data_IF_553489162352
#
_entry.id   IF_553489162352
#
_cell.length_a   1.000
_cell.length_b   1.000
_cell.length_c   1.000
_cell.angle_alpha   90.00
_cell.angle_beta   90.00
_cell.angle_gamma   90.00
#
_symmetry.space_group_name_H-M   'P 1'
#
loop_
_entity.id
_entity.type
_entity.pdbx_description
1 polymer ?
#
# COMPACT_ATOMS: atom_id res chain seq x y z
N UNK A 1 17.12 3.47 -3.48
CA UNK A 1 17.02 3.23 -5.09
C UNK A 1 18.17 2.40 -5.28
N UNK A 2 18.48 0.81 -5.02
CA UNK A 2 19.86 0.58 -6.26
C UNK A 2 19.74 0.70 -7.70
N UNK A 3 20.14 1.75 -7.88
CA UNK A 3 20.25 1.58 -9.16
C UNK A 3 20.92 0.20 -10.28
N UNK A 4 19.88 -0.17 -10.80
CA UNK A 4 20.59 -1.36 -11.58
C UNK A 4 21.67 -1.63 -12.50
N UNK A 5 22.99 -2.09 -12.50
CA UNK A 5 24.20 -1.43 -12.74
C UNK A 5 23.48 -1.93 -14.57
N UNK A 6 24.48 -1.30 -15.32
CA UNK A 6 24.26 -1.80 -16.64
C UNK A 6 24.79 -2.90 -17.08
N UNK A 7 25.66 -3.37 -16.09
CA UNK A 7 26.07 -4.76 -16.16
C UNK A 7 25.14 -5.60 -16.10
N UNK A 8 23.54 -5.26 -15.53
CA UNK A 8 22.63 -6.43 -15.11
C UNK A 8 21.92 -6.87 -16.60
N UNK A 9 21.70 -5.38 -17.17
CA UNK A 9 21.51 -5.76 -18.46
C UNK A 9 22.09 -6.49 -19.61
N UNK A 10 23.42 -6.30 -19.81
CA UNK A 10 23.93 -7.15 -20.31
C UNK A 10 24.78 -8.27 -20.30
N UNK A 11 24.71 -8.51 -19.00
CA UNK A 11 24.60 -10.46 -18.19
C UNK A 11 23.26 -11.03 -18.67
N UNK A 12 21.97 -10.03 -18.65
CA UNK A 12 20.45 -11.05 -18.83
C UNK A 12 20.55 -11.00 -20.46
N UNK A 13 20.86 -9.50 -21.44
CA UNK A 13 21.29 -9.82 -23.17
C UNK A 13 21.86 -10.82 -23.43
N UNK A 14 22.83 -11.52 -22.46
CA UNK A 14 24.01 -12.20 -22.71
C UNK A 14 23.36 -14.03 -22.47
N UNK A 15 22.71 -14.17 -21.49
CA UNK A 15 22.28 -15.50 -21.26
C UNK A 15 20.53 -15.67 -22.34
N UNK A 16 20.21 -14.18 -22.58
CA UNK A 16 19.07 -14.80 -23.83
C UNK A 16 19.89 -14.92 -25.08
N UNK A 17 20.89 -14.35 -25.46
CA UNK A 17 21.61 -15.26 -26.79
C UNK A 17 21.97 -16.61 -26.73
N UNK A 18 22.36 -16.85 -25.30
CA UNK A 18 22.94 -18.14 -25.15
C UNK A 18 21.53 -19.11 -25.34
N UNK A 19 20.57 -18.83 -24.93
CA UNK A 19 19.41 -19.83 -24.64
C UNK A 19 19.23 -19.51 -26.15
N UNK A 20 18.92 -18.42 -26.90
CA UNK A 20 18.38 -18.48 -28.31
C UNK A 20 19.32 -19.69 -29.25
N UNK A 21 20.31 -19.52 -28.84
CA UNK A 21 21.21 -20.29 -29.83
C UNK A 21 21.70 -21.46 -29.14
N UNK A 22 21.12 -22.10 -28.45
CA UNK A 22 20.64 -23.58 -27.13
C UNK A 22 19.57 -23.83 -28.02
N UNK A 23 18.48 -23.07 -28.39
CA UNK A 23 16.98 -23.12 -28.09
C UNK A 23 17.34 -23.62 -30.05
N UNK A 24 18.06 -23.02 -31.14
CA UNK A 24 17.74 -23.16 -32.10
C UNK A 24 18.49 -24.70 -32.46
N UNK A 25 19.47 -25.18 -31.82
CA UNK A 25 19.64 -26.11 -31.67
C UNK A 25 19.32 -27.63 -31.20
N UNK A 26 18.83 -26.94 -30.30
CA UNK A 26 17.52 -27.68 -29.59
C UNK A 26 16.23 -28.44 -31.02
N UNK A 27 15.90 -27.15 -31.39
CA UNK A 27 14.86 -27.69 -31.84
C UNK A 27 15.20 -28.12 -33.43
N UNK A 28 16.45 -28.00 -34.31
CA UNK A 28 17.02 -29.02 -35.27
C UNK A 28 17.01 -30.32 -34.19
N UNK A 29 17.74 -30.74 -33.33
CA UNK A 29 17.53 -32.23 -32.97
C UNK A 29 16.32 -32.64 -32.86
N UNK A 30 15.19 -32.50 -32.61
CA UNK A 30 13.71 -32.61 -32.22
C UNK A 30 13.28 -32.96 -33.17
N UNK A 31 14.14 -31.94 -34.64
CA UNK A 31 12.95 -31.57 -35.84
C UNK A 31 13.37 -33.30 -36.86
N UNK A 32 14.53 -33.68 -36.37
CA UNK A 32 14.83 -34.94 -37.17
C UNK A 32 14.12 -36.24 -36.20
N UNK A 33 13.52 -36.33 -35.24
CA UNK A 33 12.58 -37.18 -34.62
C UNK A 33 11.43 -37.22 -34.49
N UNK A 34 10.91 -36.38 -34.67
CA UNK A 34 9.28 -35.87 -34.53
C UNK A 34 8.73 -35.29 -35.85
N UNK A 35 7.64 -35.35 -36.38
CA UNK A 35 7.30 -35.19 -37.94
C UNK A 35 6.32 -33.45 -37.65
N UNK A 36 6.49 -33.46 -36.25
CA UNK A 36 5.40 -32.13 -36.20
C UNK A 36 5.82 -31.62 -35.24
N UNK A 37 7.45 -30.68 -35.14
CA UNK A 37 8.18 -30.14 -33.87
C UNK A 37 7.90 -28.79 -33.83
N UNK A 38 7.36 -27.87 -34.86
CA UNK A 38 6.70 -26.63 -35.26
C UNK A 38 5.49 -26.18 -34.09
N UNK A 39 4.32 -27.05 -33.76
CA UNK A 39 3.31 -26.68 -33.03
C UNK A 39 4.09 -27.07 -31.26
N UNK A 40 5.04 -27.70 -30.81
CA UNK A 40 5.31 -27.86 -29.28
C UNK A 40 6.29 -26.22 -29.09
N UNK A 41 7.45 -26.11 -30.06
CA UNK A 41 7.89 -24.85 -30.17
C UNK A 41 7.19 -23.60 -29.83
N UNK A 42 6.07 -23.38 -30.88
CA UNK A 42 5.12 -22.57 -30.56
C UNK A 42 4.88 -22.33 -29.28
N UNK A 43 3.89 -23.58 -28.96
CA UNK A 43 3.47 -23.72 -27.45
C UNK A 43 4.38 -22.89 -26.11
N UNK A 44 5.57 -23.93 -25.99
CA UNK A 44 6.51 -23.22 -25.19
C UNK A 44 7.23 -22.00 -25.00
N UNK A 45 7.56 -21.50 -26.28
CA UNK A 45 7.46 -20.13 -26.67
C UNK A 45 6.26 -19.25 -26.14
N UNK A 46 5.03 -19.24 -26.14
CA UNK A 46 4.12 -18.51 -26.23
C UNK A 46 4.11 -18.36 -24.64
N UNK A 47 4.11 -19.96 -23.65
CA UNK A 47 4.30 -20.40 -21.99
C UNK A 47 5.10 -19.71 -21.43
N UNK A 48 6.49 -19.23 -22.36
CA UNK A 48 7.50 -18.87 -22.01
C UNK A 48 7.16 -17.01 -21.93
N UNK A 49 6.98 -16.47 -22.85
CA UNK A 49 6.31 -15.00 -23.10
C UNK A 49 5.16 -14.94 -22.28
N UNK A 50 4.38 -15.68 -22.32
CA UNK A 50 3.28 -15.55 -20.52
C UNK A 50 3.82 -15.18 -19.37
N UNK A 51 4.52 -16.12 -19.01
CA UNK A 51 5.27 -16.15 -17.67
C UNK A 51 6.04 -14.63 -17.48
N UNK A 52 6.91 -14.55 -18.23
CA UNK A 52 7.53 -12.84 -18.42
C UNK A 52 6.63 -12.08 -18.67
N UNK A 53 5.67 -11.60 -19.47
CA UNK A 53 4.74 -10.55 -19.21
C UNK A 53 3.49 -10.50 -17.96
N UNK A 54 3.30 -11.98 -17.12
CA UNK A 54 3.08 -12.10 -16.54
C UNK A 54 3.66 -11.19 -15.04
N UNK A 55 5.07 -11.34 -15.02
CA UNK A 55 5.80 -10.90 -14.11
C UNK A 55 6.21 -9.53 -14.46
N UNK A 56 6.38 -9.44 -15.64
CA UNK A 56 6.67 -7.38 -15.80
C UNK A 56 5.34 -6.76 -15.49
N UNK A 57 4.06 -7.31 -15.75
CA UNK A 57 3.15 -6.65 -14.92
C UNK A 57 2.91 -6.33 -13.68
N UNK A 58 3.00 -7.63 -12.79
CA UNK A 58 2.98 -8.04 -11.11
C UNK A 58 4.34 -6.71 -10.78
N UNK A 59 5.59 -6.61 -10.90
CA UNK A 59 6.60 -6.21 -11.38
C UNK A 59 6.35 -4.17 -10.87
N UNK A 60 5.67 -4.40 -12.65
CA UNK A 60 5.25 -2.65 -12.78
C UNK A 60 4.25 -1.91 -11.73
N UNK A 61 3.02 -3.07 -10.94
CA UNK A 61 2.71 -2.64 -9.83
C UNK A 61 2.57 -2.48 -8.76
N UNK A 62 3.82 -3.40 -8.88
CA UNK A 62 4.31 -3.34 -7.37
C UNK A 62 5.39 -1.68 -7.30
N UNK A 63 5.72 -1.44 -8.30
CA UNK A 63 6.72 0.01 -8.17
C UNK A 63 5.84 0.79 -8.73
N UNK A 64 4.32 0.67 -8.98
CA UNK A 64 3.50 1.74 -9.20
C UNK A 64 3.01 2.31 -7.56
N UNK A 65 2.12 1.07 -7.32
CA UNK A 65 2.15 1.33 -5.67
C UNK A 65 2.99 1.73 -4.85
N UNK A 66 4.14 1.93 -5.45
CA UNK A 66 5.01 2.54 -4.39
C UNK A 66 5.86 3.75 -4.51
N UNK A 67 5.13 4.02 -5.89
CA UNK A 67 5.05 5.46 -6.55
C UNK A 67 3.87 6.07 -5.50
N UNK A 68 2.54 5.44 -5.91
CA UNK A 68 1.53 6.15 -5.33
C UNK A 68 1.97 6.49 -3.84
N UNK A 69 2.26 5.98 -2.95
CA UNK A 69 2.51 5.22 -1.70
C UNK A 69 3.26 6.86 -1.22
N UNK A 70 4.74 7.06 -2.27
CA UNK A 70 5.55 8.09 -1.64
C UNK A 70 4.60 9.50 -2.11
N UNK A 71 3.94 9.81 -3.31
CA UNK A 71 3.46 11.03 -3.88
C UNK A 71 2.13 10.97 -2.66
N UNK A 72 1.27 9.96 -2.03
CA UNK A 72 0.26 10.23 -0.69
C UNK A 72 1.39 11.01 0.38
N UNK A 73 2.36 10.09 0.81
CA UNK A 73 3.12 10.62 1.77
C UNK A 73 3.46 12.63 1.75
N UNK A 74 3.91 12.92 0.44
CA UNK A 74 4.41 13.97 -0.02
C UNK A 74 2.99 15.14 -0.15
N UNK A 75 2.29 14.58 -0.68
CA UNK A 75 1.19 15.35 -0.69
C UNK A 75 0.52 15.62 0.86
N UNK A 76 0.70 14.76 1.63
CA UNK A 76 0.33 14.69 2.98
C UNK A 76 1.18 15.66 4.15
N UNK A 77 2.58 15.48 3.60
CA UNK A 77 3.40 16.54 4.34
C UNK A 77 3.59 17.79 3.94
N UNK A 78 3.28 17.85 2.66
CA UNK A 78 3.05 19.32 2.08
C UNK A 78 1.74 20.53 1.87
N UNK A 79 0.77 19.34 2.54
CA UNK A 79 -0.65 19.89 2.65
C UNK A 79 -0.78 20.45 4.03
N UNK A 80 -0.81 22.14 3.81
CA UNK A 80 -0.67 23.34 5.23
C UNK A 80 -2.10 23.34 5.89
N UNK A 81 -3.35 22.86 5.42
CA UNK A 81 -3.86 22.86 6.16
C UNK A 81 -4.21 21.44 7.07
N UNK A 82 -4.20 20.30 6.59
CA UNK A 82 -3.29 19.27 8.06
C UNK A 82 -2.24 19.30 8.22
N UNK A 83 -1.67 20.10 7.73
CA UNK A 83 -0.15 20.34 8.96
C UNK A 83 -0.73 21.27 9.89
N UNK A 84 -1.53 22.43 9.79
CA UNK A 84 -2.18 23.19 10.68
C UNK A 84 -3.04 22.27 11.76
N UNK A 85 -3.95 21.55 11.12
CA UNK A 85 -4.48 20.18 11.91
C UNK A 85 -3.99 19.36 12.59
N UNK A 86 -2.77 19.05 12.68
CA UNK A 86 -1.80 18.07 12.69
C UNK A 86 -1.07 18.80 14.35
N UNK A 87 -0.88 20.19 13.78
CA UNK A 87 -0.51 21.28 15.05
C UNK A 87 -1.65 21.02 16.40
N UNK A 88 -2.60 21.79 15.86
CA UNK A 88 -3.60 21.85 16.47
C UNK A 88 -4.16 20.47 17.13
N UNK A 89 -4.10 19.03 16.57
CA UNK A 89 -4.84 17.97 17.64
C UNK A 89 -3.18 17.83 18.26
N UNK A 90 -2.07 18.05 18.05
CA UNK A 90 -1.27 17.62 18.87
C UNK A 90 -1.04 18.36 20.36
N UNK A 91 -1.86 19.95 20.35
CA UNK A 91 -1.83 20.54 21.16
C UNK A 91 -2.84 20.49 22.40
N UNK A 92 -3.77 20.30 21.64
CA UNK A 92 -5.18 19.74 22.24
C UNK A 92 -4.87 18.55 23.20
N UNK A 93 -4.36 17.40 21.99
CA UNK A 93 -3.64 16.09 22.69
C UNK A 93 -2.86 16.16 24.21
N UNK A 94 -2.39 17.55 24.52
CA UNK A 94 -1.19 17.55 25.45
C UNK A 94 -2.11 18.27 26.87
N UNK A 95 -3.42 18.74 26.63
CA UNK A 95 -4.07 19.40 27.45
C UNK A 95 -4.44 18.48 28.59
N UNK A 96 -4.61 18.46 29.56
CA UNK A 96 -4.99 17.41 30.94
C UNK A 96 -6.53 16.97 30.47
N UNK A 97 -7.15 17.99 29.85
CA UNK A 97 -8.52 17.51 29.83
C UNK A 97 -8.63 16.50 28.21
N UNK A 98 -7.18 16.06 27.65
CA UNK A 98 -7.28 15.09 26.25
C UNK A 98 -8.23 15.61 25.53
N UNK A 99 -8.42 14.70 24.17
CA UNK A 99 -9.15 15.16 22.89
C UNK A 99 -10.47 14.80 23.20
N UNK A 100 -10.97 13.87 24.93
CA UNK A 100 -12.41 13.88 24.56
C UNK A 100 -13.56 15.01 24.65
N UNK A 101 -13.17 16.23 25.22
CA UNK A 101 -13.91 17.30 25.97
C UNK A 101 -14.90 17.19 23.83
N UNK A 102 -14.02 17.38 23.13
CA UNK A 102 -14.51 17.93 21.57
C UNK A 102 -15.19 16.55 20.77
N UNK A 103 -15.46 15.51 21.40
CA UNK A 103 -16.29 14.62 21.42
C UNK A 103 -17.80 15.10 21.47
N UNK A 104 -18.30 15.70 22.69
CA UNK A 104 -19.38 16.41 22.65
C UNK A 104 -20.17 17.15 22.07
N UNK A 105 -21.38 17.13 21.97
CA UNK A 105 -22.45 17.60 20.76
C UNK A 105 -22.04 19.29 20.82
N UNK A 106 -22.10 19.94 21.96
CA UNK A 106 -21.64 21.48 22.58
C UNK A 106 -20.19 21.67 21.15
N UNK A 107 -19.62 20.95 21.50
CA UNK A 107 -17.99 21.38 20.88
C UNK A 107 -17.85 20.84 19.33
N UNK A 108 -18.97 20.02 18.84
CA UNK A 108 -18.85 19.58 17.38
C UNK A 108 -18.53 20.38 16.51
N UNK A 109 -19.10 21.34 16.52
CA UNK A 109 -19.31 22.85 15.47
C UNK A 109 -17.56 23.31 15.59
N UNK A 110 -17.00 23.17 16.70
CA UNK A 110 -15.53 24.20 16.84
C UNK A 110 -14.87 23.65 15.83
N UNK A 111 -13.40 24.53 15.65
CA UNK A 111 -12.90 24.58 15.04
C UNK A 111 -11.53 23.64 15.00
N UNK A 112 -11.75 22.76 16.72
CA UNK A 112 -10.96 22.19 17.48
C UNK A 112 -11.38 20.84 17.05
N UNK A 113 -12.68 20.86 17.28
CA UNK A 113 -13.04 19.33 16.98
C UNK A 113 -13.13 18.84 15.43
N UNK A 114 -12.90 20.17 14.22
CA UNK A 114 -12.97 19.90 12.99
C UNK A 114 -11.43 19.72 12.75
N UNK A 115 -10.41 20.25 12.89
CA UNK A 115 -9.06 19.88 12.96
C UNK A 115 -8.81 18.34 13.46
N UNK A 116 -9.46 18.08 14.92
CA UNK A 116 -9.50 16.84 15.23
C UNK A 116 -9.97 15.84 14.29
N UNK A 117 -10.95 15.84 13.87
CA UNK A 117 -11.83 15.19 12.66
C UNK A 117 -10.90 15.13 11.30
N UNK A 118 -10.70 15.93 10.54
CA UNK A 118 -9.26 15.98 9.87
C UNK A 118 -8.44 15.34 9.83
N UNK A 119 -7.56 15.14 10.57
CA UNK A 119 -6.36 14.40 10.75
C UNK A 119 -6.66 12.88 11.09
N UNK A 120 -7.80 12.34 12.05
CA UNK A 120 -8.02 10.95 11.78
C UNK A 120 -9.03 10.47 10.70
N UNK A 121 -9.66 11.56 9.68
CA UNK A 121 -10.34 11.01 8.61
C UNK A 121 -9.32 10.85 7.62
N UNK A 122 -7.90 11.46 7.66
CA UNK A 122 -6.60 11.28 6.96
C UNK A 122 -6.20 9.72 7.46
N UNK A 123 -5.97 9.74 8.60
CA UNK A 123 -5.76 8.63 9.01
C UNK A 123 -6.47 7.49 8.61
N UNK A 124 -8.02 7.39 8.04
CA UNK A 124 -8.71 6.48 7.84
C UNK A 124 -9.17 6.40 6.66
N UNK A 125 -8.58 7.42 5.66
CA UNK A 125 -8.50 7.49 4.14
C UNK A 125 -7.32 6.63 4.25
N UNK A 126 -5.89 6.73 4.61
CA UNK A 126 -4.34 5.61 4.80
C UNK A 126 -4.65 4.38 4.64
N UNK A 127 -5.39 4.05 6.00
CA UNK A 127 -6.14 2.67 6.28
C UNK A 127 -6.54 2.43 5.08
N UNK A 128 -8.12 2.56 4.41
CA UNK A 128 -8.18 2.13 3.51
C UNK A 128 -7.63 1.80 2.22
N UNK A 129 -6.84 2.86 2.04
CA UNK A 129 -5.95 2.60 1.08
C UNK A 129 -4.58 1.54 0.65
N UNK A 130 -4.09 1.24 2.68
CA UNK A 130 -3.36 0.00 2.71
C UNK A 130 -4.28 -1.17 2.61
N UNK A 131 -5.65 -0.98 2.91
CA UNK A 131 -6.38 -2.46 2.74
C UNK A 131 -6.98 -2.43 1.37
N UNK A 132 -7.23 -1.98 0.50
CA UNK A 132 -7.32 -1.59 -0.93
C UNK A 132 -6.09 -2.30 -1.46
N UNK A 133 -4.62 -2.01 -1.19
CA UNK A 133 -3.81 -2.22 -1.98
C UNK A 133 -3.04 -1.39 -2.84
N UNK A 134 -3.92 0.01 -2.82
CA UNK A 134 -3.53 1.29 -3.41
C UNK A 134 -1.92 1.08 -2.97
N UNK A 135 -2.19 2.02 -1.53
CA UNK A 135 -0.75 2.07 -0.62
C UNK A 135 0.10 1.15 0.04
N UNK A 136 1.56 0.90 -0.28
CA UNK A 136 2.53 0.31 0.01
C UNK A 136 2.15 0.12 1.52
N UNK A 137 1.63 -0.69 2.46
CA UNK A 137 2.11 -0.97 3.37
C UNK A 137 3.58 -0.94 4.10
N UNK A 138 4.15 -2.12 3.58
CA UNK A 138 5.65 -2.22 3.74
C UNK A 138 6.30 -0.91 3.84
N UNK A 139 6.06 -0.01 2.75
CA UNK A 139 6.68 1.56 3.10
C UNK A 139 5.67 2.42 3.97
N UNK A 140 4.74 2.52 3.71
CA UNK A 140 3.88 3.20 5.05
C UNK A 140 3.81 2.92 6.86
N UNK A 141 4.53 1.82 6.56
CA UNK A 141 4.53 1.35 8.03
C UNK A 141 5.89 1.63 8.79
N UNK A 142 6.97 1.72 7.41
CA UNK A 142 8.33 2.49 8.14
C UNK A 142 8.42 3.82 8.38
N UNK A 143 7.58 4.62 7.26
CA UNK A 143 7.85 5.80 7.64
C UNK A 143 6.73 6.42 8.70
N UNK A 144 5.63 6.17 9.08
CA UNK A 144 4.39 6.61 9.66
C UNK A 144 4.42 5.58 11.15
N UNK A 145 4.97 4.54 11.62
CA UNK A 145 4.55 3.19 12.27
C UNK A 145 3.94 4.26 13.60
N UNK A 146 5.13 4.44 14.41
CA UNK A 146 5.25 5.53 15.51
C UNK A 146 4.27 5.97 15.31
N UNK A 147 4.22 7.02 14.79
CA UNK A 147 3.61 8.52 14.32
C UNK A 147 2.03 8.20 14.54
N UNK A 148 1.67 6.81 14.17
CA UNK A 148 0.18 6.79 13.70
C UNK A 148 -0.42 6.03 14.97
N UNK A 149 1.01 5.17 15.74
CA UNK A 149 0.19 4.25 17.08
C UNK A 149 0.21 5.44 17.76
N UNK A 150 1.17 6.46 18.22
CA UNK A 150 1.37 7.60 18.91
C UNK A 150 -0.34 8.05 18.61
N UNK A 151 -1.01 8.43 17.36
CA UNK A 151 -1.81 9.29 17.51
C UNK A 151 -3.35 8.69 17.91
N UNK A 152 -3.40 6.97 17.87
CA UNK A 152 -4.29 6.47 18.09
C UNK A 152 -4.35 6.23 19.75
N UNK A 153 -3.09 6.24 20.32
CA UNK A 153 -3.21 6.22 21.52
C UNK A 153 -3.81 7.80 22.19
N UNK A 154 -3.56 8.86 21.66
CA UNK A 154 -4.58 10.13 22.03
C UNK A 154 -5.24 10.01 21.40
N UNK A 155 -6.10 9.56 20.52
CA UNK A 155 -7.51 9.71 20.12
C UNK A 155 -8.53 8.93 20.32
N UNK A 156 -8.05 7.48 21.13
CA UNK A 156 -9.07 6.39 20.91
C UNK A 156 -10.22 6.75 22.13
N UNK A 157 -10.08 7.53 23.01
CA UNK A 157 -10.85 7.61 24.13
C UNK A 157 -11.65 8.70 23.34
N UNK A 158 -11.57 9.68 22.32
CA UNK A 158 -12.21 10.25 21.83
C UNK A 158 -13.01 9.86 20.52
N UNK A 159 -12.38 8.93 19.88
CA UNK A 159 -13.52 8.17 18.84
C UNK A 159 -14.26 7.04 19.35
N UNK A 160 -13.72 6.31 20.82
CA UNK A 160 -15.28 5.77 21.63
C UNK A 160 -16.11 6.33 21.95
N UNK A 161 -15.85 7.84 22.29
CA UNK A 161 -16.88 8.13 22.80
C UNK A 161 -17.86 9.05 21.64
N UNK A 162 -17.02 9.58 20.95
CA UNK A 162 -17.78 9.72 19.83
C UNK A 162 -19.15 8.56 18.86
N UNK A 163 -18.21 7.03 18.85
CA UNK A 163 -18.69 6.02 18.22
C UNK A 163 -20.14 5.86 19.28
N UNK A 164 -19.73 6.02 20.77
CA UNK A 164 -21.51 5.34 21.62
C UNK A 164 -22.37 6.91 21.64
N UNK A 165 -22.07 8.42 20.87
CA UNK A 165 -22.59 9.14 21.24
C UNK A 165 -23.42 8.92 19.40
N UNK A 166 -22.86 8.72 18.83
CA UNK A 166 -23.30 8.74 17.24
C UNK A 166 -24.21 7.41 16.96
N UNK A 167 -23.92 6.59 17.97
CA UNK A 167 -24.82 5.41 17.86
C UNK A 167 -23.74 4.41 16.45
N UNK A 168 -22.69 4.94 15.45
CA UNK A 168 -22.07 4.39 14.72
C UNK A 168 -20.71 3.45 14.89
N UNK A 169 -20.81 2.51 15.37
CA UNK A 169 -19.15 1.74 15.68
C UNK A 169 -18.18 1.65 14.63
N UNK A 170 -19.16 1.66 12.96
CA UNK A 170 -18.14 1.93 11.96
C UNK A 170 -16.87 3.22 11.56
N UNK A 171 -17.42 4.00 12.45
CA UNK A 171 -16.59 5.00 12.24
C UNK A 171 -14.94 4.67 12.89
N UNK A 172 -14.59 5.61 11.96
CA UNK A 172 -12.55 5.52 12.35
C UNK A 172 -12.01 4.17 12.36
N UNK A 173 -13.20 3.03 11.64
CA UNK A 173 -12.86 1.59 11.74
C UNK A 173 -11.49 0.87 11.20
N UNK A 174 -11.45 1.11 10.34
CA UNK A 174 -10.26 1.25 9.33
C UNK A 174 -9.11 1.27 9.68
N UNK A 175 -8.96 2.92 11.08
CA UNK A 175 -7.89 3.21 11.26
C UNK A 175 -7.29 2.80 12.70
N UNK A 176 -8.32 1.95 13.57
CA UNK A 176 -8.30 1.46 14.36
C UNK A 176 -7.36 -0.28 13.96
N UNK A 177 -7.99 -0.43 12.50
CA UNK A 177 -7.55 -2.31 12.01
C UNK A 177 -5.95 -1.69 11.68
N UNK A 178 -5.51 -0.89 11.44
CA UNK A 178 -4.72 0.11 11.04
C UNK A 178 -3.28 -0.28 12.03
N UNK A 179 -4.17 0.16 13.09
CA UNK A 179 -2.90 0.29 14.55
C UNK A 179 -3.07 -0.94 15.21
N UNK A 180 -3.83 -2.01 14.57
CA UNK A 180 -3.97 -3.41 15.17
C UNK A 180 -2.85 -4.25 14.36
N UNK A 181 -2.27 -3.81 13.08
CA UNK A 181 -1.70 -4.21 11.85
C UNK A 181 -0.03 -3.85 12.28
N UNK A 182 -0.32 -2.39 12.32
CA UNK A 182 1.04 -1.93 13.04
C UNK A 182 1.90 -2.35 14.66
N UNK A 183 0.71 -2.71 15.34
CA UNK A 183 1.00 -3.32 16.10
C UNK A 183 1.39 -4.65 16.38
N UNK A 184 1.02 -5.27 15.37
CA UNK A 184 1.75 -6.77 15.07
C UNK A 184 0.19 -7.66 15.83
N UNK A 185 -0.68 -6.83 16.34
CA UNK A 185 -2.19 -7.49 17.19
C UNK A 185 -2.94 -8.12 15.84
N UNK A 186 -3.38 -7.49 15.00
CA UNK A 186 -4.11 -8.15 13.58
C UNK A 186 -3.22 -8.31 12.58
N UNK A 187 -3.39 -9.35 11.80
CA UNK A 187 -3.15 -9.51 10.43
C UNK A 187 -4.07 -8.46 9.56
N UNK A 188 -3.46 -8.15 8.39
CA UNK A 188 -3.80 -7.51 7.35
C UNK A 188 -4.48 -8.47 6.41
N UNK A 189 -5.77 -7.88 6.85
CA UNK A 189 -6.78 -8.65 5.33
C UNK A 189 -6.77 -7.96 4.31
N UNK A 190 -5.90 -8.46 3.31
CA UNK A 190 -5.94 -8.33 1.87
C UNK A 190 -6.82 -8.68 1.48
N UNK A 191 -7.75 -7.62 0.85
CA UNK A 191 -8.72 -7.82 0.15
C UNK A 191 -8.62 -9.57 -0.70
N UNK A 192 -9.69 -9.96 -0.93
CA UNK A 192 -9.20 -11.85 -1.48
C UNK A 192 -8.74 -11.33 -3.43
N UNK A 193 -8.12 -12.58 -3.08
CA UNK A 193 -6.85 -12.87 -4.82
C UNK A 193 -7.47 -12.06 -5.71
N UNK A 194 -8.81 -11.51 -6.06
CA UNK A 194 -8.90 -10.69 -7.34
C UNK A 194 -8.66 -9.37 -7.65
N UNK A 195 -8.49 -8.48 -6.60
CA UNK A 195 -8.25 -6.98 -6.16
C UNK A 195 -6.73 -7.10 -6.36
N UNK A 196 -5.88 -8.00 -6.38
CA UNK A 196 -4.25 -7.72 -6.47
C UNK A 196 -4.06 -8.40 -7.90
N UNK A 197 -5.30 -8.78 -9.03
CA UNK A 197 -5.21 -9.28 -10.20
C UNK A 197 -5.37 -7.90 -11.28
N UNK A 198 -6.84 -7.54 -10.85
CA UNK A 198 -7.54 -6.40 -11.38
C UNK A 198 -7.57 -4.74 -11.35
N UNK A 199 -7.08 -4.39 -9.75
CA UNK A 199 -7.15 -3.39 -9.92
C UNK A 199 -6.00 -2.62 -9.30
#
# INVERSE_FOLDING_TARGET
MKIIPAAFFVVVGAILAIVALRWGALYQAIAKTDPHPDTYAILITGFLAAIVAIWGILSQRAIARRQVTLEYLLKTENDKDLFAAKIEFNELAKLPEGLEKYASEQEQASSQAKAIRHVLNDLELAAIGIEKGIIDYSLYSRWCRSGVIKKWNQSETFIHKLRARTGNEALMREFEAMVGWLKGSKKLKRGYFWSQWFF
#
